data_IF_468969380114
#
_entry.id   IF_468969380114
#
_cell.length_a   1.000
_cell.length_b   1.000
_cell.length_c   1.000
_cell.angle_alpha   90.00
_cell.angle_beta   90.00
_cell.angle_gamma   90.00
#
_symmetry.space_group_name_H-M   'P 1'
#
loop_
_entity.id
_entity.type
_entity.pdbx_description
1 polymer ?
#
# COMPACT_ATOMS: atom_id res chain seq x y z
N UNK A 1 -20.96 -0.35 -2.23
CA UNK A 1 -21.26 -1.97 -2.87
C UNK A 1 -22.59 -1.21 -3.86
N UNK A 2 -23.74 -0.76 -3.45
CA UNK A 2 -24.36 0.21 -4.37
C UNK A 2 -23.92 0.64 -5.72
N UNK A 3 -23.04 1.64 -5.89
CA UNK A 3 -22.27 1.68 -7.01
C UNK A 3 -21.83 0.59 -7.75
N UNK A 4 -21.39 -0.07 -7.22
CA UNK A 4 -21.05 -1.00 -8.52
C UNK A 4 -22.40 -2.37 -9.22
N UNK A 5 -23.44 -1.87 -7.94
CA UNK A 5 -24.44 -2.44 -8.76
C UNK A 5 -25.43 -1.67 -9.57
N UNK A 6 -25.03 -0.35 -9.35
CA UNK A 6 -25.80 1.01 -10.16
C UNK A 6 -25.34 0.72 -11.57
N UNK A 7 -23.57 0.29 -11.18
CA UNK A 7 -22.82 0.19 -12.55
C UNK A 7 -22.63 -0.97 -13.46
N UNK A 8 -23.18 -2.05 -13.18
CA UNK A 8 -23.97 -2.76 -13.81
C UNK A 8 -24.46 -2.97 -14.43
N UNK A 9 -25.64 -2.54 -13.58
CA UNK A 9 -27.43 -2.17 -14.13
C UNK A 9 -27.22 -1.12 -15.29
N UNK A 10 -26.25 -0.29 -15.49
CA UNK A 10 -26.06 0.89 -16.05
C UNK A 10 -25.04 0.44 -17.08
N UNK A 11 -24.20 -0.85 -17.17
CA UNK A 11 -23.41 -0.85 -18.43
C UNK A 11 -22.61 -0.14 -18.34
N UNK A 12 -22.10 0.26 -17.19
CA UNK A 12 -21.25 1.67 -16.74
C UNK A 12 -19.45 0.99 -16.23
N UNK A 13 -18.34 0.90 -16.72
CA UNK A 13 -17.15 0.60 -16.51
C UNK A 13 -17.13 0.94 -15.16
N UNK A 14 -16.92 0.77 -13.78
CA UNK A 14 -15.82 1.41 -12.75
C UNK A 14 -14.64 0.69 -12.37
N UNK A 15 -13.53 1.13 -12.44
CA UNK A 15 -12.11 1.17 -12.37
C UNK A 15 -11.31 2.49 -10.90
N UNK A 16 -10.80 1.93 -9.98
CA UNK A 16 -9.91 2.07 -9.33
C UNK A 16 -8.62 2.97 -9.73
N UNK A 17 -8.17 4.11 -8.60
CA UNK A 17 -7.11 4.97 -9.15
C UNK A 17 -6.09 4.23 -8.13
N UNK A 18 -5.61 3.03 -8.36
CA UNK A 18 -4.64 2.05 -7.57
C UNK A 18 -2.82 2.43 -7.96
N UNK A 19 -2.53 3.85 -7.83
CA UNK A 19 -1.78 4.10 -8.57
C UNK A 19 -0.29 3.08 -7.48
N UNK A 20 -0.12 2.47 -6.86
CA UNK A 20 0.66 1.52 -6.11
C UNK A 20 0.82 0.44 -6.86
N UNK A 21 -0.06 0.40 -7.93
CA UNK A 21 0.38 -0.95 -8.55
C UNK A 21 1.62 -0.85 -9.54
N UNK A 22 1.54 0.30 -9.90
CA UNK A 22 2.79 0.98 -10.79
C UNK A 22 4.16 1.27 -10.49
N UNK A 23 4.13 1.47 -9.08
CA UNK A 23 5.34 1.54 -8.73
C UNK A 23 6.37 0.11 -8.91
N UNK A 24 7.63 0.94 -9.02
CA UNK A 24 8.56 -0.07 -9.97
C UNK A 24 8.71 -1.32 -9.02
N UNK A 25 9.42 -1.24 -7.72
CA UNK A 25 9.55 -1.80 -6.57
C UNK A 25 8.59 -2.88 -6.13
N UNK A 26 7.60 -2.71 -5.86
CA UNK A 26 6.30 -3.20 -5.98
C UNK A 26 5.65 -4.05 -6.94
N UNK A 27 6.04 -3.55 -8.08
CA UNK A 27 5.77 -4.05 -9.80
C UNK A 27 6.82 -5.24 -9.35
N UNK A 28 8.14 -5.30 -9.36
CA UNK A 28 9.12 -6.50 -9.57
C UNK A 28 8.92 -7.12 -8.42
N UNK A 29 8.30 -6.73 -6.91
CA UNK A 29 8.31 -7.07 -6.06
C UNK A 29 6.97 -8.60 -5.90
N UNK A 30 6.09 -8.38 -6.97
CA UNK A 30 5.35 -9.42 -7.57
C UNK A 30 5.37 -10.09 -8.46
N UNK A 31 5.99 -9.62 -9.48
CA UNK A 31 7.01 -10.38 -10.71
C UNK A 31 7.92 -11.65 -10.35
N UNK A 32 8.67 -11.14 -9.02
CA UNK A 32 9.69 -12.24 -8.00
C UNK A 32 8.90 -13.34 -7.05
N UNK A 33 7.40 -12.53 -6.69
CA UNK A 33 6.74 -13.48 -5.91
C UNK A 33 6.00 -14.85 -6.68
N UNK A 34 6.03 -14.86 -8.38
CA UNK A 34 5.27 -15.31 -9.29
C UNK A 34 6.32 -16.40 -9.57
N UNK A 35 8.08 -16.36 -9.27
CA UNK A 35 8.71 -16.80 -9.62
C UNK A 35 8.91 -17.97 -8.42
N UNK A 36 8.66 -19.39 -8.52
CA UNK A 36 8.71 -20.31 -8.25
C UNK A 36 10.27 -21.37 -7.89
N UNK A 37 11.22 -20.81 -8.51
CA UNK A 37 12.86 -20.92 -8.18
C UNK A 37 12.94 -20.25 -7.03
N UNK A 38 12.35 -18.63 -7.09
CA UNK A 38 12.94 -17.53 -6.14
C UNK A 38 11.48 -17.37 -4.79
N UNK A 39 10.73 -17.48 -5.14
CA UNK A 39 9.94 -16.93 -3.77
C UNK A 39 8.98 -18.47 -3.40
N UNK A 40 9.05 -19.61 -4.30
CA UNK A 40 8.15 -20.93 -4.27
C UNK A 40 6.62 -20.32 -3.98
N UNK A 41 6.22 -20.98 -2.70
CA UNK A 41 4.90 -21.08 -2.26
C UNK A 41 4.83 -19.47 -1.25
N UNK A 42 3.51 -18.96 -1.29
CA UNK A 42 3.20 -17.86 -0.17
C UNK A 42 2.75 -18.98 0.78
N UNK A 43 3.92 -18.62 2.02
CA UNK A 43 3.68 -19.54 3.35
C UNK A 43 2.00 -18.79 4.11
N UNK A 44 1.54 -19.22 4.86
CA UNK A 44 0.68 -19.38 5.31
C UNK A 44 0.58 -17.95 6.75
N UNK A 45 1.83 -17.95 6.98
CA UNK A 45 2.00 -16.99 8.35
C UNK A 45 1.69 -17.43 9.55
N UNK A 46 1.24 -16.51 10.20
CA UNK A 46 0.76 -16.28 11.53
C UNK A 46 0.22 -14.66 11.87
N UNK A 47 -0.30 -14.30 13.11
CA UNK A 47 -0.71 -13.46 13.56
C UNK A 47 0.86 -12.38 13.92
N UNK A 48 1.49 -12.98 14.72
CA UNK A 48 2.82 -12.35 14.99
C UNK A 48 4.14 -12.15 13.53
N UNK A 49 3.67 -13.18 12.48
CA UNK A 49 4.74 -13.14 11.28
C UNK A 49 3.86 -13.48 9.93
N UNK A 50 3.24 -12.65 9.79
CA UNK A 50 1.99 -12.85 8.91
C UNK A 50 2.54 -12.87 7.45
N UNK A 51 2.03 -13.57 6.41
CA UNK A 51 2.77 -14.31 5.15
C UNK A 51 2.77 -12.79 4.52
N UNK A 52 2.38 -11.45 4.49
CA UNK A 52 2.29 -10.60 3.82
C UNK A 52 1.81 -9.53 5.22
N UNK A 53 3.12 -8.18 4.48
CA UNK A 53 2.56 -7.36 5.73
C UNK A 53 3.09 -5.70 4.60
N UNK A 54 1.95 -5.06 4.63
CA UNK A 54 2.71 -3.89 4.56
C UNK A 54 1.93 -2.40 5.45
N UNK A 55 2.92 -1.90 5.41
CA UNK A 55 3.08 -0.64 5.78
C UNK A 55 3.07 0.56 5.24
N UNK A 56 2.25 2.14 5.13
CA UNK A 56 2.91 3.17 4.71
C UNK A 56 3.14 4.01 6.12
N UNK A 57 3.71 4.71 5.86
CA UNK A 57 4.07 6.70 6.98
C UNK A 57 4.06 7.41 5.97
N UNK A 58 3.07 7.80 6.47
CA UNK A 58 2.58 9.78 5.74
C UNK A 58 2.62 10.74 6.93
N UNK A 59 2.76 12.21 6.10
CA UNK A 59 2.71 13.01 7.12
C UNK A 59 1.64 13.89 6.77
N UNK A 60 1.27 14.89 7.73
CA UNK A 60 0.49 15.65 7.48
C UNK A 60 1.25 16.99 7.24
N UNK A 61 2.10 17.44 7.41
CA UNK A 61 2.95 18.74 7.01
C UNK A 61 4.59 17.85 6.47
N UNK A 62 4.27 18.51 4.95
CA UNK A 62 5.99 17.97 4.56
C UNK A 62 6.02 19.31 3.18
N UNK A 63 7.40 18.82 2.94
CA UNK A 63 7.90 20.01 1.71
C UNK A 63 7.47 18.80 0.28
N UNK A 64 6.98 19.44 -1.07
CA UNK A 64 6.80 18.47 -2.17
C UNK A 64 6.95 19.41 -2.85
N UNK A 65 8.59 19.21 -3.79
CA UNK A 65 8.59 20.09 -4.84
C UNK A 65 9.51 21.36 -4.28
N UNK A 66 10.15 21.30 -2.87
CA UNK A 66 10.89 22.30 -2.07
C UNK A 66 9.45 23.52 -1.73
N UNK A 67 8.33 23.06 -1.89
CA UNK A 67 7.38 23.75 -1.20
C UNK A 67 6.30 23.13 -0.08
N UNK A 68 6.15 23.81 1.05
CA UNK A 68 5.30 23.51 2.04
C UNK A 68 3.65 23.40 1.66
N UNK A 69 3.49 21.60 1.63
CA UNK A 69 2.32 21.30 1.25
C UNK A 69 1.37 21.64 2.63
N UNK A 70 0.36 22.50 1.94
CA UNK A 70 -0.74 23.10 2.43
C UNK A 70 -2.02 22.34 2.44
N UNK A 71 -2.84 21.74 3.23
CA UNK A 71 -3.82 20.76 3.53
C UNK A 71 -5.42 21.78 3.54
N UNK A 72 -6.09 21.55 2.92
CA UNK A 72 -7.24 22.15 3.48
C UNK A 72 -7.95 21.61 4.82
N UNK A 73 -8.54 22.70 5.42
CA UNK A 73 -8.73 21.88 7.23
C UNK A 73 -9.94 21.16 6.99
N UNK A 74 -10.51 20.24 5.77
CA UNK A 74 -11.41 19.05 5.82
C UNK A 74 -10.91 18.01 5.56
N UNK A 75 -9.73 18.19 5.24
CA UNK A 75 -8.59 16.63 5.09
C UNK A 75 -8.75 16.17 6.51
N UNK A 76 -8.59 17.14 7.18
CA UNK A 76 -8.81 16.34 9.12
C UNK A 76 -9.90 16.39 9.71
N UNK A 77 -11.10 16.05 9.01
CA UNK A 77 -12.70 16.06 9.51
C UNK A 77 -12.74 14.18 8.88
N UNK A 78 -12.85 13.56 9.72
CA UNK A 78 -13.31 11.91 9.59
C UNK A 78 -14.27 11.62 8.82
N UNK A 79 -15.39 12.64 8.87
CA UNK A 79 -16.77 12.77 8.03
C UNK A 79 -16.42 12.98 6.78
N UNK A 80 -15.78 14.15 6.19
CA UNK A 80 -15.42 14.57 4.78
C UNK A 80 -14.47 13.21 4.28
N UNK A 81 -13.06 13.38 4.91
CA UNK A 81 -12.23 12.41 4.42
C UNK A 81 -12.49 11.04 5.05
N UNK A 82 -12.71 10.40 5.70
CA UNK A 82 -12.62 9.33 5.86
C UNK A 82 -11.48 9.08 7.30
N UNK A 83 -11.44 8.13 8.10
CA UNK A 83 -10.64 7.65 9.07
C UNK A 83 -9.48 6.81 8.08
N UNK A 84 -8.26 6.55 8.50
CA UNK A 84 -7.06 6.53 8.15
C UNK A 84 -7.05 4.81 8.02
N UNK A 85 -7.61 4.11 8.58
CA UNK A 85 -8.34 2.64 8.53
C UNK A 85 -9.02 2.64 7.43
N UNK A 86 -9.59 3.16 6.45
CA UNK A 86 -10.55 3.19 5.74
C UNK A 86 -10.51 4.02 4.25
N UNK A 87 -9.21 5.18 4.59
CA UNK A 87 -8.62 6.02 3.33
C UNK A 87 -7.61 5.28 2.72
N UNK A 88 -6.06 5.27 3.40
CA UNK A 88 -4.95 4.69 2.19
C UNK A 88 -4.79 3.67 2.60
N UNK A 89 -5.18 2.65 3.79
CA UNK A 89 -5.58 1.52 3.77
C UNK A 89 -5.83 0.95 2.89
N UNK A 90 -7.01 1.47 1.87
CA UNK A 90 -7.55 1.18 0.43
C UNK A 90 -6.34 0.47 -0.41
N UNK A 91 -5.05 0.84 -0.50
CA UNK A 91 -3.86 0.90 -1.41
C UNK A 91 -3.23 -0.01 -1.32
N UNK A 92 -2.83 -0.30 0.47
CA UNK A 92 -2.23 -1.31 1.00
C UNK A 92 -3.04 -2.71 0.81
N UNK A 93 -4.50 -2.71 1.19
CA UNK A 93 -5.14 -4.11 1.03
C UNK A 93 -5.07 -4.68 -0.50
N UNK A 94 -5.46 -3.67 -1.55
CA UNK A 94 -5.13 -3.45 -2.78
C UNK A 94 -3.97 -4.46 -3.14
N UNK A 95 -2.62 -3.65 -2.63
CA UNK A 95 -1.62 -4.35 -2.80
C UNK A 95 -1.43 -5.82 -2.45
N UNK A 96 -2.02 -6.21 -1.27
CA UNK A 96 -2.10 -7.54 -0.49
C UNK A 96 -2.86 -8.52 -1.65
N UNK A 97 -3.96 -8.08 -2.56
CA UNK A 97 -4.70 -9.25 -3.54
C UNK A 97 -4.21 -9.31 -4.06
N UNK A 98 -3.52 -8.13 -5.13
CA UNK A 98 -3.00 -8.00 -6.62
C UNK A 98 -1.20 -8.82 -6.23
N UNK A 99 -0.83 -8.79 -5.28
CA UNK A 99 0.35 -8.88 -5.57
C UNK A 99 0.87 -10.82 -4.80
N UNK A 100 -0.30 -10.99 -3.69
CA UNK A 100 0.01 -12.58 -3.63
C UNK A 100 -1.08 -13.08 -3.95
N UNK A 101 -1.97 -12.56 -4.74
CA UNK A 101 -3.12 -13.53 -5.53
C UNK A 101 -3.51 -13.10 -7.22
N UNK A 102 -2.73 -13.11 -7.76
CA UNK A 102 -2.59 -12.17 -9.36
C UNK A 102 -3.76 -13.07 -10.08
N UNK A 103 -4.36 -12.37 -10.93
CA UNK A 103 -5.79 -12.60 -11.37
C UNK A 103 -6.75 -13.49 -10.76
N UNK A 104 -6.17 -13.66 -9.48
CA UNK A 104 -7.63 -14.54 -8.68
C UNK A 104 -8.62 -13.45 -8.96
N UNK A 105 -9.99 -13.90 -8.37
CA UNK A 105 -10.99 -13.99 -7.83
C UNK A 105 -10.60 -13.88 -6.57
N UNK A 106 -11.48 -13.02 -5.96
CA UNK A 106 -11.46 -12.71 -4.14
C UNK A 106 -12.68 -12.74 -3.84
N UNK A 107 -13.20 -13.13 -3.17
CA UNK A 107 -15.01 -12.71 -2.40
C UNK A 107 -14.50 -12.22 -0.87
N UNK A 108 -15.73 -11.68 -0.44
CA UNK A 108 -15.60 -11.21 0.84
C UNK A 108 -15.76 -12.53 2.15
N UNK A 109 -16.16 -13.47 1.72
CA UNK A 109 -15.71 -14.66 2.36
C UNK A 109 -14.67 -15.48 2.38
N UNK A 110 -13.53 -15.06 1.40
CA UNK A 110 -12.20 -15.50 1.58
C UNK A 110 -11.38 -14.20 2.72
N UNK A 111 -12.32 -13.69 2.99
CA UNK A 111 -11.66 -12.85 4.46
C UNK A 111 -12.14 -13.17 5.79
N UNK A 112 -10.99 -13.28 6.65
CA UNK A 112 -11.66 -13.01 8.06
C UNK A 112 -10.23 -12.44 8.73
N UNK A 113 -11.06 -10.83 9.28
CA UNK A 113 -10.85 -9.84 10.40
C UNK A 113 -10.25 -10.76 11.36
N UNK A 114 -9.38 -10.63 12.08
CA UNK A 114 -8.31 -11.13 13.38
C UNK A 114 -8.73 -9.73 14.20
N UNK A 115 -7.94 -8.49 13.88
CA UNK A 115 -7.92 -7.36 15.06
C UNK A 115 -8.28 -6.08 14.15
N UNK A 116 -8.14 -5.25 14.77
CA UNK A 116 -8.09 -4.16 14.20
C UNK A 116 -7.91 -2.98 14.94
N UNK A 117 -7.05 -1.60 15.06
CA UNK A 117 -6.86 -0.36 15.63
C UNK A 117 -6.78 0.41 14.94
N UNK A 118 -7.47 1.68 15.47
CA UNK A 118 -7.31 3.05 15.20
C UNK A 118 -7.04 3.98 16.00
N UNK A 119 -6.02 5.32 15.71
CA UNK A 119 -5.80 5.88 16.96
C UNK A 119 -5.43 7.63 16.02
N UNK A 120 -5.63 8.68 16.76
CA UNK A 120 -5.59 9.83 16.55
C UNK A 120 -4.40 9.93 16.60
N UNK A 121 -3.59 11.36 15.52
CA UNK A 121 -2.59 11.83 15.55
C UNK A 121 -3.12 13.22 16.09
N UNK A 122 -2.28 13.59 16.98
CA UNK A 122 -2.52 14.67 18.21
C UNK A 122 -1.86 16.10 17.89
N UNK A 123 -2.75 17.25 17.15
CA UNK A 123 -2.21 18.16 16.55
C UNK A 123 -2.14 19.51 17.18
N UNK A 124 -1.70 20.12 17.92
CA UNK A 124 -1.49 21.11 18.94
C UNK A 124 -2.19 22.53 17.63
N UNK A 125 -2.87 23.49 18.66
CA UNK A 125 -3.02 24.71 17.52
C UNK A 125 -1.99 25.15 16.22
N UNK A 126 -0.99 25.41 16.65
CA UNK A 126 0.15 25.69 16.27
C UNK A 126 0.60 24.75 14.89
N UNK A 127 0.49 23.52 15.38
CA UNK A 127 0.59 22.66 14.23
C UNK A 127 -0.34 22.42 13.02
N UNK A 128 -1.45 22.36 13.73
CA UNK A 128 -2.96 22.75 12.69
C UNK A 128 -2.51 23.91 11.66
N UNK A 129 -2.28 24.74 12.50
CA UNK A 129 -1.99 26.19 11.79
C UNK A 129 -0.84 26.23 10.48
N UNK A 130 0.07 25.19 11.33
CA UNK A 130 0.66 24.90 10.22
C UNK A 130 0.62 23.81 8.73
N UNK A 131 -0.10 23.19 9.20
CA UNK A 131 -1.01 22.69 7.91
C UNK A 131 -1.94 22.93 7.63
N UNK A 132 -2.60 23.70 7.84
CA UNK A 132 -4.02 24.14 6.89
C UNK A 132 -3.78 25.62 6.47
N UNK A 133 -3.00 26.68 7.47
CA UNK A 133 -2.79 28.30 6.77
C UNK A 133 -4.09 28.77 7.94
N UNK A 134 -4.92 28.12 8.84
CA UNK A 134 -5.74 28.81 9.64
C UNK A 134 -5.38 28.93 10.84
N UNK A 135 -5.53 30.30 11.36
CA UNK A 135 -5.62 30.63 12.96
C UNK A 135 -6.54 29.85 14.15
N UNK A 136 -7.83 29.39 13.65
CA UNK A 136 -8.76 28.83 14.24
C UNK A 136 -9.45 27.71 13.52
N UNK A 137 -9.48 26.33 14.45
CA UNK A 137 -10.28 25.50 14.30
C UNK A 137 -11.61 25.88 13.77
N UNK A 138 -12.08 24.95 12.69
CA UNK A 138 -13.60 25.20 12.00
C UNK A 138 -14.26 24.42 13.05
N UNK A 139 -15.73 25.01 12.50
CA UNK A 139 -16.44 24.43 13.37
C UNK A 139 -16.91 22.94 13.48
N UNK A 140 -16.90 22.33 12.35
CA UNK A 140 -17.05 20.83 12.25
C UNK A 140 -15.82 19.99 12.65
N UNK A 141 -14.55 20.62 13.31
CA UNK A 141 -13.74 20.07 13.73
C UNK A 141 -14.00 20.12 14.92
N UNK A 142 -14.44 21.21 15.88
CA UNK A 142 -14.80 21.32 17.09
C UNK A 142 -15.24 19.72 18.21
N UNK A 143 -15.98 18.79 17.46
CA UNK A 143 -16.23 17.77 17.82
C UNK A 143 -14.76 16.83 18.25
N UNK A 144 -13.87 16.48 17.30
CA UNK A 144 -12.33 16.44 17.69
C UNK A 144 -11.77 16.80 18.69
N UNK A 145 -11.68 17.77 19.27
CA UNK A 145 -10.98 18.58 20.32
C UNK A 145 -11.05 18.15 21.38
N UNK A 146 -10.03 17.74 22.24
CA UNK A 146 -9.87 17.16 23.71
C UNK A 146 -8.95 18.36 23.70
N UNK A 147 -9.07 19.10 25.14
CA UNK A 147 -7.97 19.93 26.10
C UNK A 147 -7.89 21.10 24.92
N UNK A 148 -8.11 21.14 23.36
CA UNK A 148 -7.72 22.16 22.94
C UNK A 148 -7.10 21.70 21.79
N UNK A 149 -6.32 20.29 21.82
CA UNK A 149 -5.68 19.87 20.89
C UNK A 149 -6.98 19.17 19.52
N UNK A 150 -6.49 18.79 18.20
CA UNK A 150 -7.42 18.45 17.87
C UNK A 150 -6.64 16.62 17.51
N UNK A 151 -7.59 16.15 17.41
CA UNK A 151 -7.42 14.82 17.62
C UNK A 151 -8.37 13.99 16.10
N UNK A 152 -6.81 13.94 15.06
CA UNK A 152 -7.01 13.90 14.11
C UNK A 152 -7.22 11.78 13.54
N UNK A 153 -8.31 11.03 13.48
CA UNK A 153 -8.06 10.20 13.41
C UNK A 153 -7.69 9.05 11.65
N UNK A 154 -6.50 9.48 11.85
CA UNK A 154 -5.58 9.48 10.76
C UNK A 154 -5.25 7.98 10.31
N UNK A 155 -4.58 7.25 11.42
CA UNK A 155 -4.02 6.11 11.33
C UNK A 155 -4.78 4.95 12.43
N UNK A 156 -4.54 4.06 11.14
CA UNK A 156 -4.72 2.50 11.32
C UNK A 156 -4.16 1.54 11.10
N UNK A 157 -4.51 0.22 11.65
CA UNK A 157 -4.10 -1.03 11.31
C UNK A 157 -4.82 -2.22 11.64
N UNK A 158 -4.78 -3.00 10.45
CA UNK A 158 -5.67 -4.34 10.59
C UNK A 158 -4.88 -5.72 10.37
N UNK A 159 -5.14 -6.50 10.92
CA UNK A 159 -4.63 -8.13 10.86
C UNK A 159 -5.74 -9.03 10.53
N UNK A 160 -5.72 -9.72 9.46
CA UNK A 160 -6.53 -10.53 8.69
C UNK A 160 -6.37 -11.41 8.23
N UNK A 161 -7.02 -12.61 7.82
CA UNK A 161 -6.65 -14.38 7.11
C UNK A 161 -6.98 -13.45 5.64
N UNK A 162 -6.62 -13.58 4.46
CA UNK A 162 -7.41 -14.11 3.13
C UNK A 162 -6.87 -15.37 2.43
N UNK A 163 -7.86 -16.01 2.03
CA UNK A 163 -7.57 -17.33 1.52
C UNK A 163 -6.83 -18.28 1.91
N UNK A 164 -6.73 -17.76 3.62
CA UNK A 164 -5.85 -18.14 4.40
C UNK A 164 -4.67 -18.12 5.10
N UNK A 165 -4.01 -16.85 4.13
CA UNK A 165 -2.98 -16.55 4.50
C UNK A 165 -3.30 -15.44 5.30
N UNK A 166 -2.37 -14.97 6.15
CA UNK A 166 -2.34 -13.90 7.28
C UNK A 166 -1.31 -12.29 6.77
N UNK A 167 -2.60 -11.55 6.94
CA UNK A 167 -1.55 -10.07 6.19
C UNK A 167 -1.98 -8.79 7.36
N UNK A 168 -0.95 -8.15 7.35
CA UNK A 168 -1.30 -7.12 7.75
C UNK A 168 -1.24 -5.84 7.30
N UNK A 169 -1.92 -4.80 7.27
CA UNK A 169 -1.93 -4.01 6.55
C UNK A 169 -1.80 -2.56 7.92
N UNK A 170 -1.09 -1.55 7.94
CA UNK A 170 -0.63 -0.46 8.53
C UNK A 170 -0.55 1.08 8.27
N UNK A 171 -1.44 2.44 8.86
CA UNK A 171 -1.28 3.25 8.05
C UNK A 171 -1.15 4.27 9.01
N UNK A 172 -0.04 4.81 8.95
CA UNK A 172 0.41 5.99 10.37
C UNK A 172 0.43 7.22 9.62
N UNK A 173 -0.02 8.03 10.03
CA UNK A 173 0.00 9.69 9.53
C UNK A 173 1.02 10.04 10.95
N UNK A 174 2.52 10.78 10.40
CA UNK A 174 2.99 11.38 11.70
C UNK A 174 2.30 13.02 11.48
N UNK A 175 2.80 13.96 12.56
CA UNK A 175 2.81 15.43 12.25
C UNK A 175 3.42 16.11 10.68
N UNK A 176 4.95 15.56 11.17
CA UNK A 176 5.89 16.48 9.82
C UNK A 176 6.93 15.37 9.81
N UNK A 177 6.67 15.49 8.51
CA UNK A 177 8.14 14.75 7.84
C UNK A 177 9.62 14.89 8.24
N UNK A 178 10.38 14.53 8.47
CA UNK A 178 11.54 14.70 8.46
C UNK A 178 12.31 15.59 7.99
N UNK A 179 13.37 16.62 7.67
CA UNK A 179 13.88 17.17 6.80
C UNK A 179 14.46 16.42 5.47
N UNK A 180 14.02 17.00 4.50
CA UNK A 180 14.44 16.02 2.89
C UNK A 180 13.73 14.92 2.92
N UNK A 181 13.26 14.41 3.48
CA UNK A 181 12.42 13.41 3.60
C UNK A 181 10.77 13.98 2.98
N UNK A 182 10.38 12.46 2.79
CA UNK A 182 8.58 12.10 2.34
C UNK A 182 8.14 11.05 3.19
N UNK A 183 6.98 10.27 2.75
CA UNK A 183 6.16 9.53 2.66
C UNK A 183 7.08 8.06 2.70
N UNK A 184 6.82 7.19 3.39
CA UNK A 184 7.62 5.82 3.25
C UNK A 184 6.81 4.45 3.50
N UNK A 185 6.85 3.47 2.50
CA UNK A 185 6.59 2.58 2.21
C UNK A 185 7.57 1.17 2.33
N UNK A 186 6.66 0.15 3.37
CA UNK A 186 7.16 -1.03 3.65
C UNK A 186 6.47 -2.58 3.29
N UNK A 187 7.23 -3.05 2.62
CA UNK A 187 6.39 -4.36 2.33
C UNK A 187 6.89 -5.45 2.22
N UNK A 188 6.55 -6.66 3.21
CA UNK A 188 7.07 -8.07 3.24
C UNK A 188 6.46 -9.05 2.33
N UNK A 189 6.39 -9.81 1.61
CA UNK A 189 6.04 -11.10 1.26
C UNK A 189 6.76 -12.43 1.90
N UNK A 190 6.70 -13.23 2.34
CA UNK A 190 7.03 -14.51 3.25
C UNK A 190 6.82 -15.63 2.13
N UNK A 191 8.12 -16.33 1.24
CA UNK A 191 7.88 -17.11 0.79
C UNK A 191 8.33 -18.36 1.31
N UNK A 192 8.46 -19.27 0.65
CA UNK A 192 9.04 -20.69 0.97
C UNK A 192 10.52 -20.86 0.78
N UNK A 193 11.02 -20.52 -0.21
CA UNK A 193 11.94 -20.29 -0.99
C UNK A 193 12.81 -18.71 -0.38
N UNK A 194 12.52 -17.79 -0.27
CA UNK A 194 12.58 -16.62 0.06
C UNK A 194 11.84 -15.23 0.60
N UNK A 195 12.43 -14.17 0.98
CA UNK A 195 11.56 -13.32 1.78
C UNK A 195 11.54 -11.94 0.09
N UNK A 196 10.65 -11.70 0.24
CA UNK A 196 10.79 -10.19 -0.81
C UNK A 196 10.36 -9.07 0.21
N UNK A 197 11.22 -8.20 -0.03
CA UNK A 197 10.86 -6.91 1.27
C UNK A 197 11.65 -5.83 0.96
N UNK A 198 10.26 -4.83 0.66
CA UNK A 198 10.99 -4.10 0.23
C UNK A 198 10.76 -2.69 1.41
N UNK A 199 11.89 -1.75 1.77
CA UNK A 199 12.16 -1.23 2.91
C UNK A 199 12.42 0.10 2.34
N UNK A 200 12.36 1.63 2.85
CA UNK A 200 12.08 2.74 2.22
C UNK A 200 12.50 3.75 3.69
N UNK A 201 13.70 2.86 4.59
CA UNK A 201 14.20 3.63 5.85
C UNK A 201 15.33 4.97 5.82
N UNK A 202 15.84 4.99 6.87
CA UNK A 202 17.22 5.91 7.14
C UNK A 202 17.86 5.19 6.12
N UNK A 203 18.52 3.85 6.02
CA UNK A 203 19.46 2.65 5.75
C UNK A 203 19.61 3.08 4.27
N UNK A 204 18.26 3.16 3.79
CA UNK A 204 18.08 3.11 2.26
C UNK A 204 18.18 4.72 1.38
N UNK A 205 18.21 5.44 2.50
CA UNK A 205 18.41 7.21 2.17
C UNK A 205 17.01 7.26 1.88
N UNK A 206 15.82 6.96 2.34
CA UNK A 206 14.43 6.94 2.31
C UNK A 206 13.79 6.69 0.51
N UNK A 207 15.18 6.01 -0.07
CA UNK A 207 14.67 5.79 -1.62
C UNK A 207 13.89 3.98 -1.15
N UNK A 208 12.66 3.85 -2.24
CA UNK A 208 11.81 2.41 -2.23
C UNK A 208 13.11 1.77 -2.41
N UNK A 209 13.74 0.76 -1.59
CA UNK A 209 14.41 -0.08 -2.05
C UNK A 209 14.01 -1.68 -2.14
N UNK A 210 14.43 -2.73 -2.70
CA UNK A 210 13.65 -3.99 -2.98
C UNK A 210 14.78 -4.89 -2.49
N UNK A 211 14.79 -5.90 -1.90
CA UNK A 211 15.64 -7.11 -1.22
C UNK A 211 14.81 -8.20 -1.83
N UNK A 212 15.94 -9.50 -1.70
CA UNK A 212 15.32 -10.82 -1.72
C UNK A 212 16.18 -11.42 -0.65
N UNK A 213 15.59 -11.91 0.45
CA UNK A 213 15.83 -12.58 1.56
C UNK A 213 15.78 -14.04 1.43
N UNK A 214 16.92 -14.97 1.04
CA UNK A 214 17.01 -16.54 0.33
C UNK A 214 17.30 -17.42 2.22
N UNK A 215 16.29 -18.38 1.79
CA UNK A 215 16.23 -19.57 2.98
C UNK A 215 16.64 -20.69 2.47
N UNK A 216 17.74 -20.80 1.68
CA UNK A 216 18.32 -21.85 0.76
C UNK A 216 19.48 -20.98 0.80
N UNK A 217 20.66 -21.55 0.55
CA UNK A 217 22.00 -21.19 -0.04
C UNK A 217 22.43 -22.16 -1.49
N UNK A 218 21.79 -23.14 -1.78
CA UNK A 218 22.05 -24.13 -2.54
C UNK A 218 21.75 -23.32 -4.14
N UNK A 219 22.04 -23.05 -4.99
CA UNK A 219 21.82 -22.62 -6.01
C UNK A 219 21.15 -21.43 -6.58
N UNK A 220 20.64 -20.32 -4.94
CA UNK A 220 19.61 -19.52 -5.18
C UNK A 220 20.30 -18.44 -5.75
N UNK A 221 21.86 -17.68 -6.38
CA UNK A 221 22.10 -17.21 -6.93
C UNK A 221 22.35 -17.44 -8.59
N UNK A 222 22.51 -18.59 -8.68
CA UNK A 222 22.45 -18.33 -9.95
C UNK A 222 20.67 -18.72 -10.39
N UNK A 223 19.65 -19.63 -9.81
CA UNK A 223 18.08 -18.96 -10.03
C UNK A 223 17.82 -17.60 -10.18
N UNK A 224 18.37 -16.92 -9.35
CA UNK A 224 18.06 -15.18 -9.04
C UNK A 224 18.66 -14.63 -10.44
N UNK A 225 19.50 -14.64 -10.47
CA UNK A 225 20.34 -14.29 -12.49
C UNK A 225 19.29 -14.75 -13.49
N UNK A 226 18.92 -15.89 -13.14
CA UNK A 226 18.37 -16.64 -14.34
C UNK A 226 16.94 -15.72 -14.11
N UNK A 227 16.19 -15.50 -13.04
CA UNK A 227 15.30 -14.96 -12.74
C UNK A 227 14.99 -12.88 -13.89
N UNK A 228 16.03 -12.63 -13.04
CA UNK A 228 16.31 -11.23 -13.38
C UNK A 228 16.63 -11.17 -14.89
N UNK A 229 17.62 -11.82 -15.52
CA UNK A 229 17.53 -12.10 -16.98
C UNK A 229 16.00 -12.54 -17.57
N UNK A 230 15.20 -13.23 -17.30
CA UNK A 230 13.79 -13.03 -17.77
C UNK A 230 13.26 -11.60 -17.90
N UNK A 231 12.85 -11.17 -16.30
CA UNK A 231 12.25 -9.70 -15.97
C UNK A 231 12.82 -8.71 -16.85
N UNK A 232 14.27 -8.58 -17.11
CA UNK A 232 14.53 -7.42 -18.39
C UNK A 232 13.90 -7.59 -19.25
N UNK A 233 12.78 -8.06 -19.82
CA UNK A 233 11.86 -7.61 -20.70
C UNK A 233 11.03 -6.86 -20.70
N UNK A 234 10.37 -6.92 -19.33
CA UNK A 234 9.05 -6.06 -18.37
C UNK A 234 9.89 -5.24 -17.85
N UNK A 235 11.40 -5.08 -17.13
CA UNK A 235 12.27 -3.88 -16.38
C UNK A 235 13.95 -4.08 -16.88
N UNK A 236 13.44 -3.65 -18.22
CA UNK A 236 15.14 -3.14 -18.65
C UNK A 236 16.19 -2.90 -17.86
N UNK A 237 17.47 -3.38 -17.27
CA UNK A 237 18.22 -3.17 -16.76
C UNK A 237 18.57 -3.16 -14.84
N UNK A 238 16.95 -3.88 -14.65
CA UNK A 238 17.15 -4.33 -13.14
C UNK A 238 18.41 -5.39 -13.53
N UNK A 239 19.02 -5.58 -12.10
CA UNK A 239 20.49 -6.34 -11.75
C UNK A 239 20.60 -6.60 -10.54
N UNK A 240 21.17 -7.89 -9.45
CA UNK A 240 21.09 -7.79 -8.48
C UNK A 240 22.31 -7.57 -8.20
N UNK A 241 22.91 -6.82 -6.30
CA UNK A 241 23.84 -7.35 -5.55
C UNK A 241 23.94 -7.51 -4.54
N UNK A 242 24.81 -8.50 -4.73
CA UNK A 242 24.45 -9.79 -3.12
C UNK A 242 24.92 -8.71 -2.04
N UNK A 243 24.61 -8.48 -1.00
CA UNK A 243 24.85 -8.11 0.08
C UNK A 243 25.69 -8.84 1.40
N UNK A 244 24.82 -9.50 2.06
CA UNK A 244 25.28 -10.93 2.56
C UNK A 244 25.30 -12.27 2.05
N UNK A 245 25.23 -13.48 2.44
CA UNK A 245 25.53 -14.64 1.69
C UNK A 245 23.77 -15.43 1.16
N UNK A 246 22.86 -14.62 2.24
CA UNK A 246 21.35 -14.95 2.26
C UNK A 246 20.48 -13.33 1.43
N UNK A 247 21.57 -12.26 1.45
CA UNK A 247 20.42 -11.20 1.39
C UNK A 247 20.92 -10.52 -0.26
N UNK A 248 20.22 -9.99 -1.22
CA UNK A 248 20.47 -9.27 -2.16
C UNK A 248 19.22 -7.80 -2.59
N UNK A 249 19.61 -7.11 -2.70
CA UNK A 249 19.28 -5.83 -3.24
C UNK A 249 19.11 -6.07 -4.58
N UNK A 250 17.52 -5.38 -5.32
CA UNK A 250 17.86 -5.18 -6.82
C UNK A 250 17.61 -4.07 -6.82
N UNK A 251 18.74 -4.08 -7.71
CA UNK A 251 19.18 -3.03 -8.74
C UNK A 251 18.40 -2.31 -9.44
N UNK A 252 17.42 -1.22 -8.99
CA UNK A 252 16.53 -0.55 -10.68
C UNK A 252 17.01 0.27 -11.25
N UNK A 253 17.44 0.80 -11.79
CA UNK A 253 17.72 1.78 -13.04
C UNK A 253 17.07 3.13 -12.87
N UNK A 254 17.68 4.29 -12.98
CA UNK A 254 16.48 5.57 -12.51
C UNK A 254 15.58 6.07 -13.73
N UNK A 255 15.88 5.32 -14.82
CA UNK A 255 14.75 5.61 -15.92
C UNK A 255 13.37 4.62 -15.15
N UNK A 256 13.49 3.69 -14.87
CA UNK A 256 12.30 2.98 -14.60
C UNK A 256 11.52 3.54 -13.17
N UNK A 257 12.47 4.18 -12.32
CA UNK A 257 11.87 5.55 -11.25
C UNK A 257 11.16 6.82 -11.70
N UNK A 258 9.76 6.05 -11.87
CA UNK A 258 8.90 7.61 -12.33
C UNK A 258 8.23 7.91 -11.60
N UNK A 259 7.91 9.27 -11.48
CA UNK A 259 7.06 9.56 -10.15
C UNK A 259 5.80 9.38 -10.20
N UNK A 260 5.06 9.82 -8.65
CA UNK A 260 4.07 9.17 -8.69
C UNK A 260 2.93 9.83 -9.74
N UNK A 261 2.83 10.99 -10.12
CA UNK A 261 1.96 11.93 -10.93
C UNK A 261 1.94 11.06 -12.08
N UNK A 262 3.08 10.31 -12.30
CA UNK A 262 3.02 9.47 -14.08
C UNK A 262 2.11 7.95 -13.64
N UNK A 263 1.87 7.83 -12.67
CA UNK A 263 1.32 6.57 -12.35
C UNK A 263 -0.23 6.84 -12.71
N UNK A 264 -0.90 7.97 -12.36
CA UNK A 264 -2.34 8.30 -12.33
C UNK A 264 -2.43 8.17 -14.33
N UNK A 265 -1.16 8.33 -15.06
CA UNK A 265 -1.36 8.33 -16.31
C UNK A 265 -1.35 6.91 -16.89
N UNK A 266 -0.37 5.79 -16.02
CA UNK A 266 -0.83 4.43 -16.20
C UNK A 266 -2.33 4.27 -15.52
N UNK A 267 -2.81 4.52 -14.21
CA UNK A 267 -4.11 4.14 -14.01
C UNK A 267 -5.11 4.57 -15.50
N UNK A 268 -4.83 6.02 -15.40
CA UNK A 268 -6.00 6.50 -16.92
C UNK A 268 -5.73 5.37 -18.64
N UNK A 269 -4.47 4.97 -18.57
CA UNK A 269 -4.40 4.15 -19.74
C UNK A 269 -4.65 2.52 -19.79
N UNK A 270 -4.62 2.16 -18.56
CA UNK A 270 -5.42 0.89 -18.58
C UNK A 270 -6.81 0.95 -18.51
N UNK A 271 -7.58 2.08 -17.87
CA UNK A 271 -9.02 2.29 -17.95
C UNK A 271 -9.34 2.73 -19.24
N UNK A 272 -8.57 3.67 -20.20
CA UNK A 272 -9.10 3.68 -21.61
C UNK A 272 -9.03 1.87 -22.13
N UNK A 273 -8.21 1.25 -22.06
CA UNK A 273 -8.04 0.32 -23.03
C UNK A 273 -8.92 -0.74 -22.46
N UNK A 274 -9.58 -0.78 -21.11
CA UNK A 274 -10.62 -1.80 -20.79
C UNK A 274 -12.20 -0.80 -21.37
N UNK A 275 -11.53 0.47 -21.50
CA UNK A 275 -13.02 1.01 -22.14
C UNK A 275 -12.99 0.60 -23.14
N UNK A 276 -12.40 0.35 -24.17
CA UNK A 276 -11.86 0.25 -25.63
C UNK A 276 -12.38 -1.09 -25.73
N UNK A 277 -11.85 -2.02 -24.86
CA UNK A 277 -12.08 -3.60 -24.95
C UNK A 277 -13.87 -3.74 -24.30
N UNK A 278 -14.56 -2.84 -23.88
CA UNK A 278 -15.90 -2.95 -23.21
C UNK A 278 -15.94 -3.88 -22.28
N UNK A 279 -14.85 -4.04 -21.56
CA UNK A 279 -14.69 -5.13 -20.21
C UNK A 279 -13.52 -4.68 -19.47
N UNK A 280 -13.77 -5.06 -18.04
CA UNK A 280 -12.38 -5.41 -16.99
C UNK A 280 -12.10 -6.70 -17.31
N UNK A 281 -11.01 -7.28 -16.49
CA UNK A 281 -10.75 -8.64 -16.46
C UNK A 281 -11.56 -9.25 -14.98
N UNK A 282 -11.82 -10.30 -14.97
CA UNK A 282 -13.18 -10.93 -14.15
C UNK A 282 -12.64 -10.87 -12.62
N UNK A 283 -11.54 -10.06 -12.21
CA UNK A 283 -11.00 -10.44 -11.01
C UNK A 283 -11.09 -8.93 -10.65
N UNK A 284 -11.15 -8.03 -11.42
CA UNK A 284 -11.02 -6.30 -11.00
C UNK A 284 -12.83 -5.74 -9.96
N UNK A 285 -13.68 -5.96 -10.90
CA UNK A 285 -14.67 -6.02 -9.90
C UNK A 285 -15.03 -6.46 -8.15
N UNK A 286 -14.84 -8.05 -8.37
CA UNK A 286 -14.92 -8.73 -7.10
C UNK A 286 -14.06 -8.50 -6.23
N UNK A 287 -12.59 -7.84 -6.39
CA UNK A 287 -11.74 -8.07 -5.66
C UNK A 287 -11.53 -6.37 -5.22
N UNK A 288 -11.76 -5.38 -6.13
CA UNK A 288 -12.44 -4.39 -5.41
C UNK A 288 -13.65 -4.60 -4.36
N UNK A 289 -14.34 -4.78 -4.54
CA UNK A 289 -16.00 -5.47 -3.71
C UNK A 289 -15.04 -5.85 -2.52
N UNK A 290 -14.51 -7.04 -2.66
CA UNK A 290 -13.52 -7.58 -1.15
C UNK A 290 -12.65 -6.30 -0.28
N UNK A 291 -12.11 -5.69 -1.70
CA UNK A 291 -10.67 -4.58 -0.59
C UNK A 291 -11.88 -3.63 0.22
N UNK A 292 -12.51 -2.86 -0.13
CA UNK A 292 -14.00 -1.81 0.68
C UNK A 292 -14.99 -2.71 1.70
N UNK A 293 -14.75 -4.16 1.55
CA UNK A 293 -15.62 -5.05 2.16
C UNK A 293 -14.22 -5.18 3.53
N UNK A 294 -12.97 -5.51 3.24
CA UNK A 294 -12.16 -5.90 4.10
C UNK A 294 -12.04 -4.36 4.96
N UNK A 295 -11.83 -3.12 4.35
CA UNK A 295 -11.61 -1.88 4.97
C UNK A 295 -12.89 -1.31 6.27
N UNK A 296 -13.94 -2.09 5.75
CA UNK A 296 -15.25 -1.52 6.51
C UNK A 296 -14.87 -2.42 7.73
N UNK A 297 -14.70 -3.67 7.55
CA UNK A 297 -14.92 -4.51 8.63
C UNK A 297 -13.89 -4.58 9.84
N UNK A 298 -12.49 -3.88 9.06
CA UNK A 298 -11.73 -3.39 9.83
C UNK A 298 -12.11 -2.37 10.72
N UNK A 299 -12.96 -1.05 10.32
CA UNK A 299 -13.00 0.03 11.27
C UNK A 299 -14.17 -0.28 11.73
N UNK A 300 -15.09 -1.28 11.38
CA UNK A 300 -16.30 -1.78 12.10
C UNK A 300 -15.45 -2.28 13.60
N UNK A 301 -15.09 -3.15 13.70
CA UNK A 301 -14.02 -4.13 14.67
C UNK A 301 -13.04 -2.95 15.52
N UNK A 302 -12.77 -1.82 14.95
CA UNK A 302 -11.60 -0.77 15.65
C UNK A 302 -12.66 -0.06 16.31
N UNK A 303 -13.93 -0.07 15.87
CA UNK A 303 -14.69 1.49 16.78
C UNK A 303 -15.66 0.59 17.71
N UNK A 304 -15.64 -0.97 17.85
CA UNK A 304 -16.45 -1.79 18.87
C UNK A 304 -15.59 -1.40 20.04
N UNK A 305 -14.53 -1.14 20.05
CA UNK A 305 -13.22 -1.39 21.07
C UNK A 305 -12.71 0.23 21.64
#
# INVERSE_FOLDING_TARGET
MKVFDIAEKNNVLVYDIMTERFEVTTAIQKALSMSQSIFGELLDGTLENPAISKESVHHLFKYVSGKPLVRPAWFLDTKQQGEGIIDVTTHLVDLVQWEAFPNQIIQSSDVNMLSARRWATILSKDQFKKITGLDSYPDYLQKDLIENDLHAYCNGEMNYTIKGKHAKVSVIWNYEAPEGTGDTHQSTMRGTKSDLIIKQGVEENFKPTLYVKSKSNENFESDLSVTISKLQNEFPGISSKKITNSLWEILIPEILKIGHEAHFGQVTNNFLKYFEEGSLPDWEIPNMKTKYYTTIEAYKLATQN
#
